data_IF_475406214736
#
_entry.id   IF_475406214736
#
_cell.length_a   1.000
_cell.length_b   1.000
_cell.length_c   1.000
_cell.angle_alpha   90.00
_cell.angle_beta   90.00
_cell.angle_gamma   90.00
#
_symmetry.space_group_name_H-M   'P 1'
#
loop_
_entity.id
_entity.type
_entity.pdbx_description
1 polymer ?
#
# COMPACT_ATOMS: atom_id res chain seq x y z
N UNK A 1 -21.71 -9.33 29.81
CA UNK A 1 -20.19 -8.85 29.17
C UNK A 1 -20.71 -8.68 27.68
N UNK A 2 -20.15 -7.12 27.01
CA UNK A 2 -20.49 -7.06 25.83
C UNK A 2 -19.72 -7.89 24.79
N UNK A 3 -20.84 -8.47 23.60
CA UNK A 3 -19.86 -9.60 22.58
C UNK A 3 -18.50 -8.83 21.83
N UNK A 4 -18.85 -6.97 21.73
CA UNK A 4 -17.52 -6.25 20.99
C UNK A 4 -16.32 -6.42 22.18
N UNK A 5 -16.18 -6.39 23.02
CA UNK A 5 -14.71 -6.85 24.25
C UNK A 5 -13.71 -7.94 24.08
N UNK A 6 -14.70 -8.87 23.46
CA UNK A 6 -14.08 -10.57 23.02
C UNK A 6 -13.41 -9.99 21.80
N UNK A 7 -13.93 -9.71 21.05
CA UNK A 7 -13.76 -9.45 19.93
C UNK A 7 -12.06 -8.90 20.03
N UNK A 8 -12.30 -7.37 20.54
CA UNK A 8 -11.09 -6.61 20.47
C UNK A 8 -10.31 -7.34 21.45
N UNK A 9 -9.93 -8.19 22.58
CA UNK A 9 -9.22 -9.22 23.19
C UNK A 9 -8.79 -10.07 22.05
N UNK A 10 -9.53 -10.67 21.08
CA UNK A 10 -9.32 -11.90 20.56
C UNK A 10 -7.68 -10.74 19.56
N UNK A 11 -8.48 -9.81 18.64
CA UNK A 11 -7.92 -9.29 17.92
C UNK A 11 -6.62 -8.75 17.92
N UNK A 12 -6.14 -7.97 19.40
CA UNK A 12 -5.46 -7.58 19.98
C UNK A 12 -4.25 -9.05 20.52
N UNK A 13 -4.90 -9.84 20.54
CA UNK A 13 -3.57 -11.12 21.06
C UNK A 13 -3.24 -11.71 19.51
N UNK A 14 -3.84 -12.10 18.52
CA UNK A 14 -3.75 -12.26 17.41
C UNK A 14 -2.91 -11.68 16.87
N UNK A 15 -2.86 -10.07 16.73
CA UNK A 15 -2.01 -9.13 16.18
C UNK A 15 -0.64 -9.54 16.87
N UNK A 16 -0.42 -9.22 17.81
CA UNK A 16 0.55 -9.41 18.96
C UNK A 16 1.42 -10.75 18.28
N UNK A 17 0.56 -12.33 18.51
CA UNK A 17 1.05 -13.29 18.03
C UNK A 17 1.47 -13.13 16.51
N UNK A 18 0.87 -12.59 16.12
CA UNK A 18 1.59 -12.58 14.51
C UNK A 18 2.41 -11.58 14.51
N UNK A 19 2.95 -10.65 15.00
CA UNK A 19 3.73 -9.83 14.85
C UNK A 19 5.20 -10.28 15.74
N UNK A 20 5.15 -11.13 16.40
CA UNK A 20 5.66 -11.64 17.55
C UNK A 20 6.54 -13.11 16.60
N UNK A 21 5.64 -13.83 16.16
CA UNK A 21 5.79 -14.83 15.10
C UNK A 21 6.85 -14.48 13.93
N UNK A 22 6.87 -13.04 13.75
CA UNK A 22 7.44 -12.59 12.40
C UNK A 22 8.66 -12.04 12.74
N UNK A 23 9.06 -11.92 13.91
CA UNK A 23 10.48 -11.37 14.21
C UNK A 23 11.18 -12.54 15.12
N UNK A 24 10.86 -13.54 15.37
CA UNK A 24 11.59 -14.44 16.06
C UNK A 24 10.24 -15.93 15.68
N UNK A 25 10.60 -16.34 14.27
CA UNK A 25 9.83 -17.60 13.71
C UNK A 25 10.53 -18.67 14.57
N UNK A 26 12.14 -18.73 15.11
CA UNK A 26 12.43 -19.68 15.90
C UNK A 26 12.39 -20.02 16.62
N UNK A 27 11.40 -19.19 17.51
CA UNK A 27 11.33 -19.02 18.93
C UNK A 27 10.02 -19.73 18.97
N UNK A 28 9.62 -20.92 19.73
CA UNK A 28 8.59 -21.71 20.49
C UNK A 28 7.51 -21.28 20.47
N UNK A 29 6.17 -21.35 19.88
CA UNK A 29 4.93 -21.07 20.26
C UNK A 29 4.68 -20.94 21.78
N UNK A 30 4.97 -21.39 22.49
CA UNK A 30 4.56 -21.49 23.76
C UNK A 30 5.02 -20.33 24.51
N UNK A 31 6.16 -20.13 23.98
CA UNK A 31 6.91 -18.50 24.60
C UNK A 31 6.00 -17.47 24.04
N UNK A 32 6.52 -17.84 22.35
CA UNK A 32 5.66 -16.37 22.16
C UNK A 32 4.07 -16.62 22.81
N UNK A 33 3.49 -17.51 22.98
CA UNK A 33 2.07 -17.08 23.33
C UNK A 33 1.97 -16.59 25.17
N UNK A 34 2.89 -17.20 25.93
CA UNK A 34 3.34 -16.53 27.29
C UNK A 34 3.86 -14.79 27.25
N UNK A 35 4.53 -14.04 26.18
CA UNK A 35 4.97 -13.06 25.96
C UNK A 35 3.77 -12.21 25.69
N UNK A 36 2.89 -13.04 24.81
CA UNK A 36 1.66 -12.36 24.45
C UNK A 36 0.84 -12.06 25.26
N UNK A 37 0.75 -13.21 26.39
CA UNK A 37 -0.13 -12.76 27.11
C UNK A 37 0.03 -11.91 28.29
N UNK A 38 1.62 -12.25 28.44
CA UNK A 38 2.21 -10.96 29.72
C UNK A 38 2.17 -9.85 28.98
N UNK A 39 2.21 -9.46 27.95
CA UNK A 39 1.97 -8.15 27.46
C UNK A 39 0.84 -7.77 27.18
N UNK A 40 -0.18 -8.31 26.83
CA UNK A 40 -1.76 -8.47 26.83
C UNK A 40 -2.11 -7.66 27.92
N UNK A 41 -2.16 -8.23 29.29
CA UNK A 41 -2.61 -8.17 30.57
C UNK A 41 -2.94 -7.19 31.13
N UNK A 42 -1.70 -6.25 30.82
CA UNK A 42 -1.37 -4.61 31.24
C UNK A 42 -2.21 -3.77 30.32
N UNK A 43 -2.47 -3.98 29.01
CA UNK A 43 -3.77 -3.36 28.20
C UNK A 43 -4.72 -3.74 28.38
N UNK A 44 -5.03 -5.17 28.69
CA UNK A 44 -6.80 -5.45 28.57
C UNK A 44 -6.95 -5.33 29.78
N UNK A 45 -6.34 -4.89 31.19
CA UNK A 45 -6.55 -4.24 32.20
C UNK A 45 -7.10 -3.18 32.36
N UNK A 46 -6.67 -2.16 32.02
CA UNK A 46 -6.80 -0.91 31.41
C UNK A 46 -8.00 -1.37 30.85
N UNK A 47 -8.40 -1.87 29.47
CA UNK A 47 -9.68 -1.79 28.91
C UNK A 47 -11.06 -2.53 29.94
N UNK A 48 -10.78 -3.22 30.76
CA UNK A 48 -11.68 -3.77 31.51
C UNK A 48 -12.04 -2.66 32.80
N UNK A 49 -10.91 -1.98 32.96
CA UNK A 49 -11.26 -1.08 34.10
C UNK A 49 -11.89 0.20 33.46
N UNK A 50 -12.04 0.78 32.43
CA UNK A 50 -12.39 1.81 31.43
C UNK A 50 -14.01 0.94 30.84
N UNK A 51 -14.14 0.30 30.60
CA UNK A 51 -15.73 -0.88 30.23
C UNK A 51 -16.40 -0.79 31.78
N UNK A 52 -15.67 -1.32 32.44
CA UNK A 52 -16.47 -1.05 33.94
C UNK A 52 -16.75 0.12 34.40
N UNK A 53 -15.84 0.76 34.24
CA UNK A 53 -16.48 2.97 34.45
C UNK A 53 -17.49 3.59 33.55
N UNK A 54 -17.55 2.59 32.33
CA UNK A 54 -18.19 2.85 31.17
C UNK A 54 -19.87 2.39 31.32
N UNK A 55 -19.66 0.77 32.05
CA UNK A 55 -20.82 0.35 32.61
C UNK A 55 -22.03 1.11 33.74
N UNK A 56 -21.79 2.57 34.05
CA UNK A 56 -22.41 3.01 34.93
C UNK A 56 -23.48 3.85 34.06
N UNK A 57 -24.88 3.67 34.59
CA UNK A 57 -25.91 4.00 33.89
C UNK A 57 -26.46 5.63 33.48
N UNK A 58 -25.58 6.30 33.71
CA UNK A 58 -25.65 7.35 33.05
C UNK A 58 -24.19 7.80 32.44
N UNK A 59 -23.49 6.77 31.79
CA UNK A 59 -21.94 7.11 30.57
C UNK A 59 -22.28 6.73 29.54
N UNK A 60 -22.68 7.68 28.81
CA UNK A 60 -22.90 7.44 26.97
C UNK A 60 -21.74 6.24 26.90
N UNK A 61 -22.36 5.33 25.37
CA UNK A 61 -21.53 4.40 25.36
C UNK A 61 -20.46 4.70 24.91
N UNK A 62 -19.21 3.61 24.66
CA UNK A 62 -18.22 4.22 24.58
C UNK A 62 -18.05 3.91 23.08
N UNK A 63 -18.07 4.84 22.50
CA UNK A 63 -17.31 5.14 20.69
C UNK A 63 -16.53 5.35 20.14
N UNK A 64 -15.51 4.54 19.30
CA UNK A 64 -14.57 4.97 18.83
C UNK A 64 -14.00 6.03 19.02
N UNK A 65 -14.82 7.20 18.54
CA UNK A 65 -13.86 8.56 18.62
C UNK A 65 -14.20 9.21 20.00
N UNK A 66 -14.34 8.87 21.23
CA UNK A 66 -14.45 9.47 22.56
C UNK A 66 -13.02 8.39 22.93
N UNK A 67 -12.46 7.52 22.45
CA UNK A 67 -11.23 6.84 22.87
C UNK A 67 -9.93 7.97 22.77
N UNK A 68 -9.15 8.07 23.73
CA UNK A 68 -8.13 8.97 23.32
C UNK A 68 -7.19 8.49 22.20
N UNK A 69 -6.71 9.79 21.45
CA UNK A 69 -5.95 9.53 20.09
C UNK A 69 -4.90 8.71 20.04
N UNK A 70 -4.19 8.10 20.52
CA UNK A 70 -3.28 7.01 21.02
C UNK A 70 -4.11 5.95 20.70
N UNK A 71 -4.97 5.06 21.14
CA UNK A 71 -5.88 3.99 20.57
C UNK A 71 -6.56 4.01 19.99
N UNK A 72 -7.41 4.91 19.43
CA UNK A 72 -7.52 5.48 17.73
C UNK A 72 -6.50 5.11 16.87
N UNK A 73 -5.19 5.66 16.96
CA UNK A 73 -4.28 5.53 15.75
C UNK A 73 -3.23 4.09 15.94
N UNK A 74 -3.96 2.99 17.32
CA UNK A 74 -3.56 1.68 17.10
C UNK A 74 -4.39 1.20 16.55
N UNK A 75 -5.62 0.92 16.59
CA UNK A 75 -6.58 0.28 16.13
C UNK A 75 -6.66 0.75 14.77
N UNK A 76 -6.60 1.94 14.28
CA UNK A 76 -6.11 2.71 12.91
C UNK A 76 -4.98 2.00 12.19
N UNK A 77 -4.08 1.63 12.70
CA UNK A 77 -2.75 0.96 12.11
C UNK A 77 -2.98 -0.95 12.08
N UNK A 78 -4.09 -0.99 12.56
CA UNK A 78 -4.44 -2.50 12.40
C UNK A 78 -5.05 -2.47 11.26
N UNK A 79 -6.21 -2.07 11.18
CA UNK A 79 -7.59 -1.86 10.22
C UNK A 79 -6.97 -1.06 8.79
N UNK A 80 -5.90 -0.17 8.70
CA UNK A 80 -5.38 0.63 7.43
C UNK A 80 -4.31 -0.15 7.10
N UNK A 81 -3.42 -0.62 7.59
CA UNK A 81 -2.52 -1.29 7.15
C UNK A 81 -3.20 -2.80 6.70
N UNK A 82 -3.06 -2.80 5.42
CA UNK A 82 -3.81 -4.03 4.78
C UNK A 82 -3.14 -4.99 5.24
N UNK A 83 -3.45 -6.36 5.74
CA UNK A 83 -3.30 -7.48 5.69
C UNK A 83 -3.76 -8.36 4.44
N UNK A 84 -2.51 -8.48 3.58
CA UNK A 84 -3.12 -9.17 2.42
C UNK A 84 -3.55 -10.87 2.44
N UNK A 85 -4.77 -10.65 1.78
CA UNK A 85 -5.99 -11.50 2.06
C UNK A 85 -5.23 -12.88 1.51
N UNK A 86 -4.88 -13.53 2.26
CA UNK A 86 -4.08 -14.76 2.01
C UNK A 86 -4.94 -15.46 0.77
N UNK A 87 -6.01 -15.76 0.30
CA UNK A 87 -7.12 -16.18 0.06
C UNK A 87 -7.26 -16.12 -1.97
N UNK A 88 -6.96 -14.77 -2.14
CA UNK A 88 -7.19 -14.70 -3.46
C UNK A 88 -5.99 -15.04 -4.73
N UNK A 89 -5.11 -15.20 -4.92
CA UNK A 89 -3.47 -14.84 -5.52
C UNK A 89 -3.83 -16.35 -6.90
N UNK A 90 -4.99 -16.87 -7.26
CA UNK A 90 -4.85 -17.40 -8.68
C UNK A 90 -5.93 -16.95 -9.58
N UNK A 91 -5.46 -15.43 -9.58
CA UNK A 91 -6.52 -15.45 -11.07
C UNK A 91 -5.10 -14.00 -11.64
N UNK A 92 -4.95 -14.11 -13.00
CA UNK A 92 -3.76 -13.32 -13.79
C UNK A 92 -3.44 -11.83 -13.54
N UNK A 93 -4.14 -11.43 -12.95
CA UNK A 93 -4.32 -10.04 -12.34
C UNK A 93 -3.87 -9.57 -10.99
N UNK A 94 -2.91 -8.89 -10.44
CA UNK A 94 -2.06 -7.94 -9.39
C UNK A 94 -1.50 -9.23 -8.22
N UNK A 95 -0.60 -9.54 -8.90
CA UNK A 95 0.64 -10.18 -7.65
C UNK A 95 0.79 -9.32 -6.57
N UNK A 96 0.25 -9.36 -5.17
CA UNK A 96 1.11 -8.71 -3.56
C UNK A 96 1.84 -9.48 -3.53
N UNK A 97 3.23 -9.15 -3.70
CA UNK A 97 4.44 -9.81 -3.17
C UNK A 97 4.56 -9.47 -1.61
N UNK A 98 4.69 -10.61 -1.36
CA UNK A 98 4.55 -10.84 0.37
C UNK A 98 5.99 -9.96 1.44
N UNK A 99 6.71 -8.91 1.02
CA UNK A 99 6.88 -7.64 1.50
C UNK A 99 6.05 -7.00 2.07
N UNK A 100 6.72 -6.89 4.02
CA UNK A 100 5.80 -6.78 4.69
C UNK A 100 4.97 -5.14 3.85
N UNK A 101 3.52 -4.41 3.76
CA UNK A 101 2.97 -3.83 3.18
C UNK A 101 3.34 -2.99 2.31
N UNK A 102 3.81 -4.05 0.76
CA UNK A 102 3.87 -3.38 -0.59
C UNK A 102 2.86 -3.37 -1.01
N UNK A 103 1.91 -2.74 -1.66
CA UNK A 103 0.83 -2.12 -2.34
C UNK A 103 1.24 -1.76 -4.04
N UNK A 104 1.17 -3.31 -4.37
CA UNK A 104 1.94 -3.46 -5.59
C UNK A 104 0.82 -3.22 -6.75
N UNK A 105 0.73 -2.19 -7.21
CA UNK A 105 0.35 -1.50 -8.50
C UNK A 105 0.30 -2.23 -9.76
N UNK A 106 -0.11 -3.13 -9.96
CA UNK A 106 0.10 -4.27 -11.41
C UNK A 106 -1.05 -3.82 -12.25
N UNK A 107 -1.24 -2.98 -12.83
CA UNK A 107 -2.58 -2.88 -14.14
C UNK A 107 -2.55 -2.72 -15.00
N UNK A 108 -2.76 -2.91 -16.47
CA UNK A 108 -2.63 -2.50 -17.82
C UNK A 108 -3.68 -1.07 -18.02
N UNK A 109 -4.47 -1.37 -16.88
CA UNK A 109 -6.06 -0.29 -17.04
C UNK A 109 -6.27 0.47 -15.93
N UNK A 110 -6.59 1.77 -16.19
CA UNK A 110 -6.54 3.31 -15.14
C UNK A 110 -7.36 2.65 -14.04
N UNK A 111 -8.88 1.58 -14.11
CA UNK A 111 -9.49 0.74 -13.21
C UNK A 111 -8.89 -0.28 -12.48
N UNK A 112 -7.44 -1.10 -12.62
CA UNK A 112 -6.52 -1.96 -11.92
C UNK A 112 -6.01 -0.32 -10.66
N UNK A 113 -5.42 0.63 -11.45
CA UNK A 113 -4.54 1.72 -10.70
C UNK A 113 -5.65 2.26 -9.49
N UNK A 114 -6.83 2.45 -9.77
CA UNK A 114 -7.91 3.29 -8.90
C UNK A 114 -8.40 2.15 -7.50
N UNK A 115 -8.30 0.65 -8.10
CA UNK A 115 -8.04 0.03 -7.07
C UNK A 115 -7.27 -0.33 -6.00
N UNK A 116 -6.08 -0.43 -6.41
CA UNK A 116 -4.58 -0.21 -5.63
C UNK A 116 -4.47 0.53 -4.81
N UNK A 117 -4.82 1.96 -5.21
CA UNK A 117 -4.44 2.93 -4.37
C UNK A 117 -6.51 3.43 -3.51
N UNK A 118 -7.17 2.42 -3.56
CA UNK A 118 -8.41 2.97 -2.85
C UNK A 118 -7.97 3.55 -1.34
N UNK A 119 -8.20 4.59 -0.85
CA UNK A 119 -8.27 4.99 0.16
C UNK A 119 -8.93 3.71 1.05
N UNK A 120 -8.76 3.19 2.38
CA UNK A 120 -9.51 2.42 2.87
C UNK A 120 -10.54 2.98 3.42
N UNK A 121 -11.38 2.11 3.24
CA UNK A 121 -12.81 2.40 3.87
C UNK A 121 -13.17 3.31 4.82
N UNK A 122 -12.54 2.78 6.28
CA UNK A 122 -12.22 3.95 7.45
C UNK A 122 -12.26 5.18 7.10
N UNK A 123 -11.10 5.57 6.25
CA UNK A 123 -10.71 7.09 5.91
C UNK A 123 -11.79 7.82 5.53
N UNK A 124 -13.05 7.22 4.79
CA UNK A 124 -13.99 7.68 3.76
C UNK A 124 -15.63 7.94 4.84
N UNK A 125 -15.04 7.72 6.42
CA UNK A 125 -16.78 7.33 7.15
C UNK A 125 -17.01 8.72 7.78
N UNK A 126 -16.07 10.06 8.34
CA UNK A 126 -15.63 10.79 8.82
C UNK A 126 -14.60 11.72 8.56
N UNK A 127 -14.69 12.68 8.77
CA UNK A 127 -13.20 14.40 8.77
C UNK A 127 -12.12 13.57 9.76
N UNK A 128 -12.24 13.33 10.81
CA UNK A 128 -11.54 12.80 11.95
C UNK A 128 -11.08 11.67 11.91
N UNK A 129 -11.65 10.54 11.32
CA UNK A 129 -10.95 9.34 10.67
C UNK A 129 -10.06 9.38 9.79
N UNK A 130 -10.45 9.80 8.65
CA UNK A 130 -9.86 10.71 7.76
C UNK A 130 -8.18 11.27 8.15
N UNK A 131 -8.23 12.12 9.02
CA UNK A 131 -7.42 13.23 9.81
C UNK A 131 -6.32 11.96 9.82
N UNK A 132 -6.83 11.13 10.74
CA UNK A 132 -6.09 10.23 12.20
C UNK A 132 -5.44 9.08 11.02
N UNK A 133 -5.90 8.39 9.98
CA UNK A 133 -6.08 7.21 9.39
C UNK A 133 -4.79 7.03 7.78
N UNK A 134 -5.11 8.15 7.39
CA UNK A 134 -4.66 8.68 5.76
C UNK A 134 -3.11 8.52 6.26
N UNK A 135 -2.37 9.58 6.84
CA UNK A 135 -1.08 9.09 7.37
C UNK A 135 -0.33 8.20 7.72
N UNK A 136 -1.41 7.30 8.38
CA UNK A 136 -1.11 6.05 9.15
C UNK A 136 -0.61 5.13 7.41
N UNK A 137 -1.88 5.10 6.51
CA UNK A 137 -1.70 4.33 5.75
C UNK A 137 -0.70 5.18 4.74
N UNK A 138 -0.41 6.05 4.22
CA UNK A 138 1.04 6.80 3.37
C UNK A 138 2.02 6.69 4.15
N UNK A 139 2.15 6.93 5.48
CA UNK A 139 3.73 6.46 6.06
C UNK A 139 3.81 4.65 6.29
N UNK A 140 2.83 3.83 6.77
CA UNK A 140 3.36 2.58 6.77
C UNK A 140 3.32 1.60 5.53
N UNK A 141 2.68 2.03 4.53
CA UNK A 141 2.51 1.51 3.36
C UNK A 141 3.99 2.19 2.33
N UNK A 142 4.23 0.72 2.18
CA UNK A 142 5.36 1.28 0.94
C UNK A 142 4.54 0.92 -0.46
N UNK A 143 4.00 1.93 -1.65
CA UNK A 143 3.36 1.95 -2.88
C UNK A 143 4.60 1.33 -4.00
N UNK A 144 4.52 0.25 -4.40
CA UNK A 144 5.09 -0.29 -5.96
C UNK A 144 4.13 0.03 -7.25
N UNK A 145 5.21 0.68 -7.92
CA UNK A 145 4.77 0.72 -9.17
C UNK A 145 5.24 0.37 -10.49
N UNK A 146 4.42 -0.69 -11.02
CA UNK A 146 5.10 -1.66 -12.19
C UNK A 146 4.63 -0.90 -13.29
N UNK A 147 5.06 -0.22 -14.33
CA UNK A 147 4.90 -0.52 -15.46
C UNK A 147 4.37 -1.78 -16.74
N UNK A 148 3.94 -2.34 -16.75
CA UNK A 148 3.38 -3.82 -17.49
C UNK A 148 3.39 -3.74 -18.88
N UNK A 149 4.87 -3.39 -19.41
CA UNK A 149 4.82 -3.12 -21.00
C UNK A 149 4.93 -3.94 -22.06
N UNK A 150 4.02 -5.08 -22.31
CA UNK A 150 4.27 -6.05 -23.33
C UNK A 150 3.49 -5.74 -24.36
N UNK A 151 2.30 -5.20 -23.88
CA UNK A 151 1.24 -5.01 -25.14
C UNK A 151 1.64 -3.68 -25.82
N UNK A 152 2.52 -2.60 -25.84
CA UNK A 152 2.99 -1.59 -25.95
C UNK A 152 3.81 -1.72 -27.39
N UNK A 153 5.08 -2.22 -26.47
CA UNK A 153 6.07 -2.59 -27.57
C UNK A 153 5.39 -3.38 -29.00
N UNK A 154 4.53 -4.16 -28.88
CA UNK A 154 4.04 -5.01 -29.93
C UNK A 154 3.47 -4.08 -31.28
N UNK A 155 2.89 -3.02 -30.69
CA UNK A 155 1.92 -2.06 -31.22
C UNK A 155 3.27 -0.84 -31.93
N UNK A 156 4.35 -0.34 -31.34
CA UNK A 156 5.37 0.52 -31.20
C UNK A 156 6.07 0.00 -32.43
N UNK A 157 6.49 -0.87 -32.27
CA UNK A 157 7.41 -1.82 -33.39
C UNK A 157 6.91 -2.22 -34.54
N UNK A 158 5.48 -2.90 -34.15
CA UNK A 158 4.27 -3.49 -35.29
C UNK A 158 4.07 -1.84 -36.03
N UNK A 159 4.12 -1.01 -35.61
CA UNK A 159 3.47 0.35 -36.79
C UNK A 159 4.63 1.03 -37.51
N UNK A 160 5.86 0.90 -36.24
CA UNK A 160 7.05 1.61 -36.89
C UNK A 160 7.70 1.04 -38.09
N UNK A 161 7.23 -0.77 -38.08
CA UNK A 161 7.93 -1.20 -39.12
C UNK A 161 7.42 -1.35 -40.19
N UNK A 162 5.75 -0.72 -40.15
CA UNK A 162 5.01 -1.10 -41.06
C UNK A 162 4.33 -0.20 -42.05
N UNK A 163 4.55 1.41 -41.51
CA UNK A 163 3.88 2.44 -42.01
C UNK A 163 4.76 3.23 -42.26
N UNK A 164 5.24 3.27 -43.97
CA UNK A 164 5.72 4.40 -44.60
C UNK A 164 4.64 5.90 -44.60
N UNK A 165 5.04 6.45 -43.97
CA UNK A 165 3.89 8.07 -44.22
C UNK A 165 3.65 8.10 -42.63
N UNK A 166 3.40 8.15 -41.80
CA UNK A 166 3.21 8.54 -40.47
C UNK A 166 3.73 9.90 -39.98
N UNK A 167 4.54 10.76 -40.66
CA UNK A 167 5.10 11.96 -40.33
C UNK A 167 3.78 12.89 -40.43
N UNK A 168 4.06 13.34 -38.62
CA UNK A 168 2.90 14.88 -38.51
C UNK A 168 2.70 14.29 -37.37
N UNK A 169 1.53 13.33 -36.76
CA UNK A 169 1.06 13.59 -35.39
C UNK A 169 1.99 12.94 -34.38
N UNK A 170 2.96 13.82 -33.91
CA UNK A 170 3.92 13.27 -32.50
C UNK A 170 2.64 14.64 -31.75
N UNK A 171 1.43 14.10 -31.47
CA UNK A 171 0.78 14.41 -29.97
C UNK A 171 1.41 13.24 -29.04
N UNK A 172 3.08 13.73 -28.76
CA UNK A 172 3.68 13.35 -27.64
C UNK A 172 3.01 13.70 -26.48
N UNK A 173 1.99 12.03 -26.31
CA UNK A 173 0.89 12.56 -25.53
C UNK A 173 1.38 12.30 -23.95
N UNK A 174 1.48 13.80 -23.12
CA UNK A 174 2.35 13.80 -22.20
C UNK A 174 2.61 12.90 -21.31
N UNK A 175 4.15 13.19 -20.75
CA UNK A 175 4.23 11.90 -19.66
C UNK A 175 3.28 12.50 -18.11
N UNK A 176 2.26 13.60 -17.81
CA UNK A 176 0.93 13.45 -17.60
C UNK A 176 0.37 12.18 -17.76
N UNK A 177 0.23 11.34 -18.52
CA UNK A 177 -0.56 10.06 -18.62
C UNK A 177 0.11 8.92 -17.58
N UNK A 178 1.25 9.08 -17.39
CA UNK A 178 1.71 8.76 -15.95
C UNK A 178 1.15 8.18 -15.02
N UNK A 179 0.65 7.04 -14.93
CA UNK A 179 -0.01 6.89 -13.97
C UNK A 179 -0.28 6.61 -12.29
N UNK A 180 1.08 6.53 -12.18
CA UNK A 180 1.68 7.61 -10.64
C UNK A 180 1.28 8.41 -10.69
N UNK A 181 1.60 9.45 -11.64
CA UNK A 181 1.83 11.36 -11.68
C UNK A 181 0.05 11.96 -11.54
N UNK A 182 -0.76 10.92 -12.02
CA UNK A 182 -2.09 11.01 -11.68
C UNK A 182 -2.94 10.47 -10.59
N UNK A 183 -2.05 9.40 -9.71
CA UNK A 183 -2.55 9.23 -8.85
C UNK A 183 -1.86 10.04 -7.79
N UNK A 184 -0.02 10.09 -7.76
CA UNK A 184 0.30 11.42 -6.73
C UNK A 184 -0.73 12.94 -6.85
N UNK A 185 -0.83 13.02 -7.79
CA UNK A 185 -2.01 14.45 -7.85
C UNK A 185 -3.34 14.65 -7.19
N UNK A 186 -3.45 12.79 -7.66
CA UNK A 186 -5.30 12.81 -6.85
C UNK A 186 -5.36 12.55 -5.70
N UNK A 187 -4.17 12.19 -4.42
CA UNK A 187 -4.39 12.46 -3.45
C UNK A 187 -3.83 13.63 -2.76
N UNK A 188 -3.01 15.12 -3.18
CA UNK A 188 -3.10 15.91 -2.72
C UNK A 188 -1.78 16.13 -1.74
N UNK A 189 -1.55 17.57 -1.92
CA UNK A 189 0.03 17.49 -0.73
C UNK A 189 -0.05 16.95 0.73
N UNK A 190 -1.16 17.52 1.25
CA UNK A 190 -0.69 16.88 2.40
C UNK A 190 -0.94 14.99 2.96
N UNK A 191 -1.30 14.61 1.73
CA UNK A 191 -1.24 13.03 2.04
C UNK A 191 -0.26 12.59 1.10
N UNK A 192 0.47 13.26 0.03
CA UNK A 192 1.45 13.39 -0.21
C UNK A 192 2.75 13.29 0.97
N UNK A 193 3.29 14.68 1.53
CA UNK A 193 3.97 14.70 2.94
C UNK A 193 4.04 13.61 3.85
N UNK A 194 3.24 12.77 3.77
CA UNK A 194 3.01 11.30 4.66
C UNK A 194 3.36 10.42 3.59
N UNK A 195 3.51 10.49 2.46
CA UNK A 195 4.15 8.93 1.91
C UNK A 195 5.72 8.85 2.31
N UNK A 196 5.86 7.44 2.79
CA UNK A 196 7.37 7.47 3.20
C UNK A 196 8.13 6.53 1.82
N UNK A 197 7.55 5.61 1.26
CA UNK A 197 8.22 5.02 0.45
C UNK A 197 7.08 4.71 -0.79
N UNK A 198 8.16 4.81 -1.60
CA UNK A 198 7.66 4.61 -3.37
C UNK A 198 8.53 4.01 -4.10
N UNK A 199 8.14 2.86 -4.57
CA UNK A 199 9.00 2.10 -5.34
C UNK A 199 8.56 2.04 -6.72
N UNK A 200 9.09 2.20 -8.02
CA UNK A 200 8.72 2.20 -8.95
C UNK A 200 9.59 1.32 -10.14
N UNK A 201 8.89 0.49 -10.80
CA UNK A 201 9.57 -0.16 -11.67
C UNK A 201 9.78 -0.20 -13.05
N UNK A 202 10.43 -0.43 -13.79
CA UNK A 202 10.56 0.01 -15.37
C UNK A 202 11.41 -1.21 -15.77
N UNK A 203 11.32 -1.25 -17.09
CA UNK A 203 12.43 -1.92 -18.27
C UNK A 203 13.30 -1.27 -19.07
N UNK A 204 14.32 -1.94 -18.98
CA UNK A 204 15.53 -1.16 -19.41
C UNK A 204 15.21 -0.41 -20.65
N UNK A 205 13.84 -0.87 -21.85
CA UNK A 205 14.04 -0.27 -23.18
C UNK A 205 13.30 1.22 -22.50
N UNK A 206 12.92 1.73 -21.46
CA UNK A 206 12.32 3.09 -21.24
C UNK A 206 12.80 3.76 -20.60
N UNK A 207 14.04 4.07 -20.90
CA UNK A 207 15.39 4.90 -20.11
C UNK A 207 14.80 6.44 -20.33
N UNK A 208 14.23 6.80 -21.36
CA UNK A 208 14.19 8.18 -21.88
C UNK A 208 13.02 8.64 -20.82
N UNK A 209 11.81 7.75 -20.91
CA UNK A 209 10.39 7.98 -20.01
C UNK A 209 10.68 7.86 -18.32
N UNK A 210 11.52 6.96 -18.39
CA UNK A 210 12.22 6.72 -16.93
C UNK A 210 12.61 8.49 -15.98
N UNK A 211 13.81 8.88 -17.11
CA UNK A 211 14.34 9.85 -16.72
C UNK A 211 13.34 11.17 -16.51
N UNK A 212 12.18 11.42 -17.03
CA UNK A 212 10.97 12.18 -17.17
C UNK A 212 10.25 12.00 -16.14
N UNK A 213 9.94 11.10 -15.95
CA UNK A 213 8.75 10.32 -14.69
C UNK A 213 9.82 10.48 -13.51
N UNK A 214 10.88 10.12 -13.48
CA UNK A 214 11.98 10.53 -12.19
C UNK A 214 11.84 12.76 -12.17
N UNK A 215 12.43 12.92 -13.30
CA UNK A 215 12.12 14.57 -12.74
C UNK A 215 10.65 14.70 -11.92
N UNK A 216 9.80 14.42 -12.63
CA UNK A 216 8.20 15.20 -12.45
C UNK A 216 7.93 14.15 -11.40
N UNK A 217 8.41 13.18 -10.70
CA UNK A 217 7.68 12.27 -9.35
C UNK A 217 9.10 13.05 -8.13
N UNK A 218 10.12 13.16 -9.05
CA UNK A 218 11.33 13.97 -7.99
C UNK A 218 10.37 15.81 -7.61
N UNK A 219 9.82 16.33 -8.25
CA UNK A 219 9.03 17.50 -8.02
C UNK A 219 8.06 17.45 -7.44
N UNK A 220 6.91 16.14 -7.17
CA UNK A 220 5.58 15.93 -6.32
C UNK A 220 6.40 15.76 -5.52
N UNK A 221 7.27 14.92 -4.98
CA UNK A 221 7.31 13.55 -4.12
C UNK A 221 8.28 14.97 -2.85
N UNK A 222 8.59 15.42 -1.93
CA UNK A 222 9.61 15.59 -1.11
C UNK A 222 10.56 14.66 -0.85
N UNK A 223 11.47 14.67 -1.54
CA UNK A 223 12.76 13.32 -1.90
C UNK A 223 13.45 13.57 -0.96
N UNK A 224 13.47 14.49 -0.11
CA UNK A 224 14.33 14.39 1.58
C UNK A 224 12.75 13.50 2.52
N UNK A 225 11.87 13.75 2.24
CA UNK A 225 11.10 12.79 3.19
C UNK A 225 10.57 11.37 3.04
N UNK A 226 10.17 11.38 1.43
CA UNK A 226 10.13 10.23 0.91
C UNK A 226 11.47 9.37 0.45
N UNK A 227 11.32 8.03 1.00
CA UNK A 227 12.15 7.04 -0.01
C UNK A 227 11.76 6.70 -1.20
N UNK A 228 12.31 7.47 -2.37
CA UNK A 228 11.89 7.04 -3.40
C UNK A 228 13.07 5.85 -4.43
N UNK A 229 12.46 4.58 -4.39
CA UNK A 229 13.61 3.67 -5.18
C UNK A 229 13.04 3.63 -6.77
N UNK A 230 14.17 3.35 -7.27
CA UNK A 230 14.01 2.71 -9.38
C UNK A 230 14.79 1.64 -9.47
N UNK A 231 13.84 0.74 -9.64
CA UNK A 231 14.32 -0.80 -9.66
C UNK A 231 14.26 -0.91 -11.60
N UNK A 232 15.19 -1.26 -11.97
CA UNK A 232 14.81 -2.21 -13.66
C UNK A 232 14.47 -3.42 -13.39
N UNK A 233 13.01 -3.88 -13.67
CA UNK A 233 12.67 -5.39 -14.01
C UNK A 233 13.36 -5.97 -14.34
N UNK A 234 14.07 -5.72 -16.01
CA UNK A 234 14.51 -7.06 -16.69
C UNK A 234 15.53 -5.65 -17.22
N UNK A 235 17.07 -6.05 -17.64
CA UNK A 235 17.68 -6.01 -18.36
C UNK A 235 17.33 -5.69 -19.59
N UNK A 236 18.12 -5.03 -20.48
CA UNK A 236 17.69 -4.90 -21.77
C UNK A 236 18.29 -6.42 -22.26
N UNK A 237 19.21 -6.86 -21.87
CA UNK A 237 19.64 -8.50 -22.66
C UNK A 237 19.08 -9.21 -21.90
N UNK A 238 18.58 -9.73 -21.02
CA UNK A 238 17.30 -10.59 -20.43
C UNK A 238 15.81 -10.14 -21.22
N UNK A 239 15.52 -8.74 -21.46
CA UNK A 239 14.75 -8.35 -22.35
C UNK A 239 14.52 -9.07 -23.85
N UNK A 240 16.26 -8.86 -24.80
CA UNK A 240 15.88 -9.20 -25.65
C UNK A 240 15.94 -10.45 -25.83
N UNK A 241 16.71 -11.68 -25.16
CA UNK A 241 17.05 -12.74 -24.51
C UNK A 241 15.76 -13.56 -25.28
N UNK A 242 14.46 -13.05 -23.94
CA UNK A 242 13.60 -13.52 -23.89
C UNK A 242 12.39 -13.57 -25.29
N UNK A 243 12.71 -12.36 -25.92
CA UNK A 243 11.93 -12.14 -27.32
C UNK A 243 12.81 -13.03 -28.52
N UNK A 244 14.02 -13.03 -28.22
CA UNK A 244 14.99 -13.79 -29.23
C UNK A 244 14.40 -15.40 -29.34
N UNK A 245 13.67 -15.87 -28.00
CA UNK A 245 13.56 -17.29 -27.91
C UNK A 245 12.42 -17.36 -28.02
N UNK A 246 11.14 -16.60 -28.02
CA UNK A 246 9.80 -16.66 -28.25
C UNK A 246 9.33 -16.35 -29.80
N UNK A 247 10.50 -16.43 -30.72
CA UNK A 247 9.89 -16.42 -31.93
C UNK A 247 10.77 -17.52 -32.24
#
# INVERSE_FOLDING_TARGET
MSSGYIILELNIRDGLLQSLRSVAPWARLSTIQKTVNALATPALSILREEAARSNRPNNPPLTLLTLPPELRNRIWKICVVDQPDKKRQHGHGIQITKARNVHLVTGVTPSALERCVKQPAISRVCRQSRVETLPIFYGLNTFMWRRMYRDWCAKVYGTLLTAPGAEGRTDTTTLSDAAVLKWLNAIGDGNRAGLKSLVLQWYAVDLPEKRAAEIEVARLVDTGKTDVKWECVETGKEFWYNVAIGC
#
